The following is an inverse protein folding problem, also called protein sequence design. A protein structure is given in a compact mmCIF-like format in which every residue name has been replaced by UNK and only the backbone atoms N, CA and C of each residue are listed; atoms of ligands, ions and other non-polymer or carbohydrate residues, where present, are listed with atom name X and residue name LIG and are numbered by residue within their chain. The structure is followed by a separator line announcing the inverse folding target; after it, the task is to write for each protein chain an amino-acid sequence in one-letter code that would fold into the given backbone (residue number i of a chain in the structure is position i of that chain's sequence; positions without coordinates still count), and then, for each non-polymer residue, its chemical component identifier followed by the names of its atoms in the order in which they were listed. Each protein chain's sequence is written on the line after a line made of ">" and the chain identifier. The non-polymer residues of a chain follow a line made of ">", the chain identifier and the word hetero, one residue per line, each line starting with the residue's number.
data_IF_401531291249
#
_entry.id   IF_401531291249
#
_cell.length_a   1.000
_cell.length_b   1.000
_cell.length_c   1.000
_cell.angle_alpha   90.00
_cell.angle_beta   90.00
_cell.angle_gamma   90.00
#
_symmetry.space_group_name_H-M   'P 1'
#
loop_
_entity.id
_entity.type
_entity.pdbx_description
1 polymer ?
#
# COMPACT_ATOMS: atom_id res chain seq x y z
N UNK A 1 0.52 17.13 -24.96
CA UNK A 1 0.94 16.01 -23.97
C UNK A 1 1.09 14.86 -24.99
N UNK A 2 2.26 13.56 -24.52
CA UNK A 2 2.38 12.61 -24.91
C UNK A 2 1.32 11.65 -24.31
N UNK A 3 1.24 10.47 -24.80
CA UNK A 3 0.45 9.22 -24.22
C UNK A 3 1.71 8.73 -23.03
N UNK A 4 0.83 8.45 -21.93
CA UNK A 4 1.91 7.82 -21.09
C UNK A 4 1.31 6.00 -20.99
N UNK A 5 2.71 5.26 -21.10
CA UNK A 5 2.50 3.69 -20.63
C UNK A 5 2.36 3.89 -18.93
N UNK A 6 1.52 2.72 -18.83
CA UNK A 6 0.97 2.51 -17.52
C UNK A 6 2.27 2.25 -16.48
N UNK A 7 2.77 2.17 -16.43
CA UNK A 7 4.22 2.18 -15.58
C UNK A 7 4.53 3.31 -15.26
N UNK A 8 4.62 4.22 -16.58
CA UNK A 8 5.03 5.70 -16.37
C UNK A 8 3.60 6.73 -15.24
N UNK A 9 2.59 6.07 -15.30
CA UNK A 9 1.82 6.77 -14.81
C UNK A 9 1.37 5.80 -13.35
N UNK A 10 1.80 4.82 -13.49
CA UNK A 10 1.89 4.60 -12.11
C UNK A 10 2.95 5.08 -11.09
N UNK A 11 3.97 5.65 -11.77
CA UNK A 11 5.42 6.34 -11.20
C UNK A 11 5.02 7.63 -10.56
N UNK A 12 3.98 8.26 -11.48
CA UNK A 12 3.45 9.62 -11.45
C UNK A 12 2.24 9.61 -10.34
N UNK A 13 1.46 8.44 -10.11
CA UNK A 13 0.64 8.73 -8.94
C UNK A 13 1.74 8.36 -8.05
N UNK A 14 2.55 7.65 -7.62
CA UNK A 14 3.01 7.05 -6.18
C UNK A 14 4.72 8.05 -5.77
N UNK A 15 4.76 8.71 -7.32
CA UNK A 15 6.21 9.48 -6.73
C UNK A 15 5.89 10.07 -5.69
N UNK A 16 7.27 10.78 -4.62
CA UNK A 16 7.26 11.97 -3.53
C UNK A 16 6.86 13.35 -4.02
N UNK A 17 6.74 13.49 -5.47
CA UNK A 17 6.06 15.34 -5.53
C UNK A 17 4.82 15.69 -6.16
N UNK A 18 4.22 14.07 -6.14
CA UNK A 18 2.51 14.04 -5.92
C UNK A 18 2.18 14.27 -4.37
N UNK A 19 2.37 15.30 -3.43
CA UNK A 19 1.83 15.72 -2.13
C UNK A 19 0.91 15.57 -1.61
N UNK A 20 -0.29 15.48 -2.79
CA UNK A 20 -1.84 15.54 -2.44
C UNK A 20 -2.33 13.92 -2.47
N UNK A 21 -1.14 12.90 -2.69
CA UNK A 21 -1.80 11.22 -3.22
C UNK A 21 -2.70 10.90 -2.02
N UNK A 22 -3.56 10.27 -2.39
CA UNK A 22 -4.16 9.94 -1.38
C UNK A 22 -4.91 8.24 -2.01
N UNK A 23 -5.71 7.60 -1.07
CA UNK A 23 -6.28 6.12 -1.71
C UNK A 23 -6.69 5.80 -2.99
N UNK A 24 -6.80 7.21 -3.34
CA UNK A 24 -7.30 6.98 -4.90
C UNK A 24 -6.24 6.94 -5.89
N UNK A 25 -5.47 7.89 -5.41
CA UNK A 25 -4.16 7.67 -6.37
C UNK A 25 -3.51 6.63 -6.24
N UNK A 26 -2.99 5.79 -5.01
CA UNK A 26 -2.61 4.65 -4.88
C UNK A 26 -3.21 3.39 -5.69
N UNK A 27 -5.06 3.53 -5.20
CA UNK A 27 -5.64 2.50 -6.09
C UNK A 27 -5.57 2.60 -7.63
N UNK A 28 -5.59 3.48 -8.26
CA UNK A 28 -5.32 4.28 -9.56
C UNK A 28 -3.87 3.40 -10.12
N UNK A 29 -3.12 3.55 -9.36
CA UNK A 29 -1.64 2.85 -9.41
C UNK A 29 -1.76 1.23 -9.19
N UNK A 30 -2.75 0.62 -8.58
CA UNK A 30 -2.84 -0.86 -8.36
C UNK A 30 -3.52 -1.34 -9.68
N UNK A 31 -4.67 -0.53 -9.63
CA UNK A 31 -5.61 -0.72 -11.24
C UNK A 31 -4.93 -0.87 -12.22
N UNK A 32 -3.65 0.37 -12.25
CA UNK A 32 -2.71 -0.05 -13.91
C UNK A 32 -1.81 -0.76 -14.18
N UNK A 33 -1.78 -1.53 -12.69
CA UNK A 33 -0.82 -3.17 -13.08
C UNK A 33 -1.71 -4.00 -14.25
N UNK A 34 -2.78 -3.68 -14.37
CA UNK A 34 -3.43 -4.64 -15.54
C UNK A 34 -3.49 -4.02 -16.88
N UNK A 35 -2.49 -3.00 -17.14
CA UNK A 35 -2.39 -2.53 -18.02
C UNK A 35 -0.76 -2.46 -18.60
N UNK A 36 -0.07 -3.49 -17.42
CA UNK A 36 1.17 -3.77 -17.82
C UNK A 36 1.62 -4.88 -19.07
N UNK A 37 2.27 -4.76 -20.14
CA UNK A 37 2.08 -5.61 -21.40
C UNK A 37 3.39 -6.90 -20.21
N UNK A 38 3.41 -7.77 -20.87
CA UNK A 38 4.37 -9.21 -20.22
C UNK A 38 6.14 -8.61 -21.12
N UNK A 39 6.10 -8.11 -22.51
CA UNK A 39 6.78 -6.89 -23.02
C UNK A 39 7.74 -6.36 -22.26
N UNK A 40 6.55 -5.12 -21.20
CA UNK A 40 7.19 -4.05 -20.29
C UNK A 40 8.94 -4.92 -19.34
N UNK A 41 9.23 -5.96 -19.63
CA UNK A 41 10.22 -6.71 -18.48
C UNK A 41 9.85 -5.84 -17.12
N UNK A 42 8.75 -5.41 -16.14
CA UNK A 42 9.08 -5.08 -15.27
C UNK A 42 8.15 -6.25 -14.00
N UNK A 43 8.79 -6.22 -13.38
CA UNK A 43 8.19 -7.37 -12.07
C UNK A 43 7.04 -6.61 -11.83
N UNK A 44 5.84 -7.25 -12.57
CA UNK A 44 4.91 -6.63 -11.08
C UNK A 44 4.42 -6.52 -9.78
N UNK A 45 5.02 -7.77 -9.15
CA UNK A 45 5.06 -8.17 -7.80
C UNK A 45 5.88 -6.96 -7.15
N UNK A 46 7.49 -6.66 -7.31
CA UNK A 46 8.12 -5.43 -7.00
C UNK A 46 7.64 -4.43 -7.20
N UNK A 47 6.43 -4.14 -8.49
CA UNK A 47 5.73 -2.41 -8.40
C UNK A 47 4.38 -2.91 -7.74
N UNK A 48 3.82 -3.73 -7.62
CA UNK A 48 2.63 -3.90 -5.84
C UNK A 48 3.26 -3.62 -4.94
N UNK A 49 4.72 -4.06 -4.08
CA UNK A 49 5.44 -3.99 -3.04
C UNK A 49 5.61 -2.60 -3.05
N UNK A 50 6.39 -1.67 -4.40
CA UNK A 50 6.44 -0.63 -4.30
C UNK A 50 5.43 0.42 -3.92
N UNK A 51 4.14 0.14 -4.80
CA UNK A 51 2.45 0.75 -4.52
C UNK A 51 2.14 0.96 -3.27
N UNK A 52 2.36 -0.28 -2.43
CA UNK A 52 2.15 -0.18 -0.98
C UNK A 52 2.72 0.26 -0.02
N UNK A 53 4.16 0.35 -0.37
CA UNK A 53 5.23 0.46 0.45
C UNK A 53 5.28 1.88 0.90
N UNK A 54 5.08 2.65 -0.67
CA UNK A 54 5.03 4.27 -0.45
C UNK A 54 3.59 4.78 0.09
N UNK A 55 2.53 3.92 -0.20
CA UNK A 55 1.61 4.44 0.29
C UNK A 55 1.58 4.13 1.95
N UNK A 56 2.06 3.17 2.77
CA UNK A 56 2.55 3.48 4.11
C UNK A 56 3.57 4.02 4.79
N UNK A 57 4.63 4.51 3.52
CA UNK A 57 5.37 6.03 4.19
C UNK A 57 4.76 6.94 4.32
N UNK A 58 3.28 7.45 3.22
CA UNK A 58 2.75 8.12 3.16
C UNK A 58 2.26 8.52 5.09
N UNK A 59 1.36 7.66 5.69
CA UNK A 59 0.92 7.17 6.79
C UNK A 59 2.10 7.45 7.88
N UNK A 60 1.13 8.86 9.35
CA UNK A 60 1.53 8.64 10.18
C UNK A 60 1.45 7.43 11.10
N UNK A 61 2.34 6.90 11.50
CA UNK A 61 2.93 5.75 12.18
C UNK A 61 3.53 5.85 13.54
N UNK A 62 3.68 6.71 13.52
CA UNK A 62 4.61 7.91 15.15
C UNK A 62 3.57 7.96 16.06
N UNK A 63 1.51 8.16 15.82
CA UNK A 63 1.35 8.78 17.03
C UNK A 63 -0.11 7.19 17.37
N UNK A 64 0.86 6.64 18.86
CA UNK A 64 -0.36 6.07 19.27
C UNK A 64 -1.09 7.50 20.22
N UNK A 65 -2.30 7.64 19.39
CA UNK A 65 -3.34 8.60 19.88
C UNK A 65 -3.98 8.20 21.15
N UNK A 66 -2.97 7.84 22.47
CA UNK A 66 -3.37 6.91 23.58
C UNK A 66 -4.28 5.77 23.20
N UNK A 67 -4.12 5.46 22.19
CA UNK A 67 -5.09 4.19 21.59
C UNK A 67 -4.27 3.28 21.46
N UNK A 68 -4.08 2.24 22.60
CA UNK A 68 -3.71 0.72 22.52
C UNK A 68 -3.91 -0.02 21.73
N UNK A 69 -5.06 0.14 20.74
CA UNK A 69 -5.64 -0.71 19.97
C UNK A 69 -4.76 -0.35 18.13
N UNK A 70 -4.25 -1.19 17.68
CA UNK A 70 -3.39 -0.86 16.32
C UNK A 70 -4.59 -0.85 15.28
N UNK A 71 -5.43 -1.13 15.58
CA UNK A 71 -6.59 -1.16 14.23
C UNK A 71 -7.27 0.07 14.38
N UNK A 72 -7.77 0.87 15.64
CA UNK A 72 -8.17 2.09 15.44
C UNK A 72 -6.60 3.05 15.13
N UNK A 73 -6.05 2.63 15.67
CA UNK A 73 -4.55 3.90 14.78
C UNK A 73 -4.57 3.94 13.93
N UNK A 74 -4.77 2.55 12.85
CA UNK A 74 -4.31 2.82 11.40
C UNK A 74 -5.71 2.93 10.65
N UNK A 75 -6.83 3.20 11.41
CA UNK A 75 -7.90 3.36 10.63
C UNK A 75 -8.35 4.36 9.46
N UNK A 76 -7.37 5.45 9.89
CA UNK A 76 -7.69 6.59 8.74
C UNK A 76 -6.58 6.48 8.13
N UNK A 77 -5.25 5.94 8.00
CA UNK A 77 -4.38 5.77 7.21
C UNK A 77 -4.95 5.09 5.74
N UNK A 78 -3.92 5.89 4.78
CA UNK A 78 -4.22 5.23 2.99
C UNK A 78 -4.32 4.29 2.84
N UNK A 79 -2.96 3.04 3.26
CA UNK A 79 -3.07 2.16 3.52
C UNK A 79 -4.63 1.49 3.88
N UNK A 80 -5.20 1.39 4.83
CA UNK A 80 -6.26 0.87 5.33
C UNK A 80 -7.31 1.29 4.31
N UNK A 81 -7.70 2.47 3.76
CA UNK A 81 -8.21 3.32 2.73
C UNK A 81 -8.56 2.24 2.33
N UNK A 82 -7.12 2.12 1.27
CA UNK A 82 -7.14 1.13 0.05
C UNK A 82 -7.57 -0.26 0.26
N UNK A 83 -7.22 -1.02 1.55
CA UNK A 83 -7.35 -2.22 1.57
C UNK A 83 -9.07 -2.19 1.77
N UNK A 84 -9.91 -1.38 2.25
CA UNK A 84 -11.24 -1.05 2.35
C UNK A 84 -11.87 -1.20 1.37
N UNK A 85 -11.08 -0.66 0.10
CA UNK A 85 -11.48 -0.04 -1.14
C UNK A 85 -11.74 -1.48 -2.04
N UNK A 86 -10.47 -2.21 -1.75
CA UNK A 86 -10.42 -3.33 -2.51
C UNK A 86 -11.52 -4.80 -2.05
N UNK A 87 -11.31 -4.57 -0.56
CA UNK A 87 -12.53 -5.71 -0.21
C UNK A 87 -14.12 -5.40 -0.41
N UNK A 88 -14.74 -3.85 -0.90
CA UNK A 88 -15.80 -3.01 -1.81
C UNK A 88 -15.77 -3.43 -3.12
N UNK A 89 -14.84 -3.64 -3.76
CA UNK A 89 -14.80 -4.27 -5.10
C UNK A 89 -14.85 -5.99 -4.85
N UNK A 90 -14.91 -6.55 -3.94
CA UNK A 90 -14.69 -7.92 -4.14
C UNK A 90 -13.29 -8.26 -4.41
N UNK A 91 -12.27 -7.75 -4.62
CA UNK A 91 -10.86 -8.58 -4.75
C UNK A 91 -10.25 -9.60 -3.62
N UNK A 92 -10.00 -10.68 -3.67
CA UNK A 92 -9.46 -11.15 -2.30
C UNK A 92 -7.81 -10.80 -2.46
N UNK A 93 -7.74 -10.09 -0.96
CA UNK A 93 -6.52 -9.43 -0.11
C UNK A 93 -5.74 -10.88 0.32
N UNK A 94 -6.36 -12.23 -0.16
CA UNK A 94 -5.32 -13.31 0.30
C UNK A 94 -4.24 -13.26 -1.10
N UNK A 95 -4.84 -13.29 -2.41
CA UNK A 95 -4.18 -12.98 -3.61
C UNK A 95 -3.94 -12.14 -4.08
N UNK A 96 -4.28 -10.56 -3.41
CA UNK A 96 -3.77 -9.75 -4.03
C UNK A 96 -2.50 -8.87 -3.01
N UNK A 97 -3.00 -9.26 -2.29
CA UNK A 97 -1.48 -8.42 -1.18
C UNK A 97 -0.88 -8.94 -0.92
N UNK A 98 1.10 -8.77 -1.08
CA UNK A 98 2.48 -9.52 -1.37
C UNK A 98 2.53 -10.04 0.33
N UNK A 99 3.33 -10.47 0.63
CA UNK A 99 3.79 -10.99 1.94
C UNK A 99 3.69 -9.89 2.77
N UNK A 100 3.80 -9.55 4.09
CA UNK A 100 3.95 -8.86 5.11
C UNK A 100 5.64 -8.19 5.35
N UNK A 101 6.15 -9.72 5.03
CA UNK A 101 7.37 -9.63 4.97
C UNK A 101 8.25 -9.01 4.36
N UNK A 102 7.84 -9.32 2.91
CA UNK A 102 8.29 -8.39 1.07
C UNK A 102 8.41 -7.11 1.80
N UNK A 103 6.94 -6.65 2.09
CA UNK A 103 6.20 -5.40 2.03
C UNK A 103 7.50 -4.64 2.84
N UNK A 104 7.89 -5.26 4.10
CA UNK A 104 8.52 -4.62 5.80
C UNK A 104 9.88 -4.42 4.87
N UNK A 105 10.20 -5.57 4.01
CA UNK A 105 11.61 -5.15 3.66
C UNK A 105 11.68 -4.68 2.66
N UNK A 106 11.13 -4.03 1.89
CA UNK A 106 10.85 -2.83 1.06
C UNK A 106 11.90 -1.95 1.69
N UNK A 107 13.06 -1.02 0.80
CA UNK A 107 13.97 -0.20 1.08
C UNK A 107 13.35 1.09 1.61
N UNK A 108 12.15 1.28 0.98
CA UNK A 108 11.21 2.43 1.21
C UNK A 108 10.85 2.45 3.07
N UNK A 109 10.45 1.36 3.46
CA UNK A 109 10.15 0.92 4.71
C UNK A 109 10.86 1.24 6.08
N UNK A 110 12.29 1.15 5.43
CA UNK A 110 13.57 1.60 6.45
C UNK A 110 13.30 2.49 7.35
N UNK A 111 12.77 3.89 6.97
CA UNK A 111 12.68 4.66 8.18
C UNK A 111 11.23 4.09 8.94
N UNK A 112 10.63 3.86 8.51
CA UNK A 112 9.34 2.79 9.47
C UNK A 112 9.29 1.83 10.37
N UNK A 113 10.35 1.23 9.66
CA UNK A 113 11.02 0.11 10.96
C UNK A 113 11.78 0.44 11.96
N UNK A 114 12.30 1.88 12.17
CA UNK A 114 13.03 2.12 13.55
C UNK A 114 11.74 2.46 14.48
N UNK A 115 10.63 2.98 13.98
CA UNK A 115 9.40 3.65 15.08
C UNK A 115 8.87 1.96 15.35
N UNK A 116 9.18 2.17 17.26
CA UNK A 116 8.33 1.27 17.76
C UNK A 116 6.66 1.27 17.73
N UNK A 117 6.13 -0.09 17.36
CA UNK A 117 4.88 0.07 17.09
C UNK A 117 4.41 -0.49 15.62
N UNK A 118 5.15 -0.08 14.74
CA UNK A 118 4.74 0.23 13.86
C UNK A 118 4.73 -1.27 12.39
N UNK A 119 5.66 -2.06 13.05
CA UNK A 119 5.92 -3.67 12.22
C UNK A 119 4.25 -4.07 13.24
N UNK A 120 4.20 -4.24 14.44
CA UNK A 120 3.31 -4.87 15.00
C UNK A 120 2.01 -4.51 14.68
N UNK A 121 1.70 -2.77 14.30
CA UNK A 121 -0.07 -2.16 13.87
C UNK A 121 -0.03 -3.10 12.27
N UNK A 122 0.76 -2.85 11.24
CA UNK A 122 1.27 -3.49 10.43
C UNK A 122 0.61 -4.79 10.25
N UNK A 123 1.32 -5.83 10.83
CA UNK A 123 0.57 -7.26 10.96
C UNK A 123 -0.42 -7.45 11.30
N UNK A 124 -0.75 -6.85 12.82
CA UNK A 124 -2.05 -6.82 13.30
C UNK A 124 -3.56 -6.39 12.26
N UNK A 125 -3.19 -5.28 11.78
CA UNK A 125 -4.14 -4.89 10.65
C UNK A 125 -4.39 -6.04 9.40
N UNK A 126 -3.21 -6.27 9.05
CA UNK A 126 -3.02 -7.07 7.69
C UNK A 126 -3.77 -8.61 8.31
N UNK A 127 -3.54 -9.25 9.30
CA UNK A 127 -4.57 -10.32 9.53
C UNK A 127 -5.77 -10.27 9.86
N UNK A 128 -5.73 -9.13 10.07
CA UNK A 128 -7.44 -8.57 11.20
C UNK A 128 -8.60 -8.38 9.28
N UNK A 129 -7.51 -7.91 8.47
CA UNK A 129 -8.47 -7.42 7.33
C UNK A 129 -8.84 -8.32 6.40
N UNK A 130 -7.55 -9.94 6.28
CA UNK A 130 -7.57 -10.59 5.79
C UNK A 130 -8.37 -11.87 6.44
N UNK A 131 -8.86 -11.83 8.03
CA UNK A 131 -9.99 -12.69 8.47
C UNK A 131 -10.82 -11.69 8.23
N UNK A 132 -11.43 -11.27 8.06
CA UNK A 132 -12.09 -10.23 7.79
C UNK A 132 -13.14 -10.43 6.15
N UNK A 133 -12.43 -10.99 5.63
CA UNK A 133 -13.01 -11.76 4.21
C UNK A 133 -12.89 -12.93 3.85
N UNK A 134 -12.33 -13.89 5.07
CA UNK A 134 -12.63 -15.04 5.20
C UNK A 134 -14.45 -15.32 5.21
#
# INVERSE_FOLDING_TARGET
>A
MPLLSAYNLIQLYICDDNRGANEYDYKKALDLLEYIDEEDEVDIGALKCEILSKALRRDDWSTSDGSDDPLEAAKDSIFIKILLKLIQEGVSLQTYLPDVKDLLDSGDLCALKTKPYFEFVLRANYEHYLQAQM
#
